data_IF_750983108181
#
_entry.id   IF_750983108181
#
_cell.length_a   1.000
_cell.length_b   1.000
_cell.length_c   1.000
_cell.angle_alpha   90.00
_cell.angle_beta   90.00
_cell.angle_gamma   90.00
#
_symmetry.space_group_name_H-M   'P 1'
#
loop_
_entity.id
_entity.type
_entity.pdbx_description
1 polymer ?
#
# COMPACT_ATOMS: atom_id res chain seq x y z
N UNK A 1 -8.37 3.93 -15.00
CA UNK A 1 -7.55 2.92 -14.84
C UNK A 1 -8.01 1.79 -13.79
N UNK A 2 -7.77 1.75 -12.42
CA UNK A 2 -7.85 0.97 -11.49
C UNK A 2 -9.41 1.22 -11.48
N UNK A 3 -10.44 1.77 -11.67
CA UNK A 3 -11.74 1.91 -11.44
C UNK A 3 -12.04 1.72 -9.61
N UNK A 4 -11.22 3.02 -8.79
CA UNK A 4 -11.37 3.44 -7.29
C UNK A 4 -12.54 3.98 -7.37
N UNK A 5 -13.28 3.87 -6.14
CA UNK A 5 -14.43 4.41 -5.91
C UNK A 5 -14.30 5.53 -5.38
N UNK A 6 -13.05 5.88 -4.48
CA UNK A 6 -12.44 7.04 -4.02
C UNK A 6 -11.11 7.07 -3.86
N UNK A 7 -10.56 8.49 -3.55
CA UNK A 7 -9.00 8.91 -3.80
C UNK A 7 -8.61 10.02 -2.91
N UNK A 8 -8.44 10.15 -1.37
CA UNK A 8 -8.32 10.85 -1.01
C UNK A 8 -6.59 11.35 -0.27
N UNK A 9 -6.44 12.51 0.05
CA UNK A 9 -5.36 12.81 0.61
C UNK A 9 -5.20 13.71 1.88
N UNK A 10 -4.98 13.09 2.37
CA UNK A 10 -4.71 13.64 3.91
C UNK A 10 -3.50 14.71 4.41
N UNK A 11 -2.96 15.18 3.09
CA UNK A 11 -2.20 16.53 3.16
C UNK A 11 -1.41 15.89 4.70
N UNK A 12 -0.89 15.45 5.24
CA UNK A 12 0.27 15.26 5.84
C UNK A 12 1.61 15.87 4.76
N UNK A 13 2.72 16.17 5.50
CA UNK A 13 3.56 16.61 5.24
C UNK A 13 4.82 16.12 4.72
N UNK A 14 4.67 15.89 3.67
CA UNK A 14 5.78 14.43 3.05
C UNK A 14 6.98 14.96 3.45
N UNK A 15 7.66 13.37 3.46
CA UNK A 15 9.09 13.60 4.40
C UNK A 15 9.41 13.99 6.06
N UNK A 16 8.23 14.65 6.24
CA UNK A 16 8.07 15.21 7.92
C UNK A 16 6.94 14.83 8.82
N UNK A 17 5.78 13.74 8.22
CA UNK A 17 4.69 13.06 9.06
C UNK A 17 5.49 12.33 10.12
N UNK A 18 4.76 12.10 11.44
CA UNK A 18 5.60 11.15 12.37
C UNK A 18 4.29 10.25 12.60
N UNK A 19 4.72 9.08 13.40
CA UNK A 19 3.94 7.93 13.99
C UNK A 19 3.70 9.00 15.57
N UNK A 20 2.95 10.03 15.49
CA UNK A 20 2.67 10.48 16.32
C UNK A 20 1.18 10.65 17.17
N UNK A 21 0.24 10.90 17.66
CA UNK A 21 -0.97 10.95 18.11
C UNK A 21 -1.73 11.70 17.03
N UNK A 22 -1.81 12.81 16.43
CA UNK A 22 -1.97 14.00 15.75
C UNK A 22 -1.74 13.23 14.11
N UNK A 23 -1.12 12.18 14.00
CA UNK A 23 -1.00 11.40 12.49
C UNK A 23 -2.02 10.67 12.63
N UNK A 24 -1.78 9.79 13.63
CA UNK A 24 -2.48 8.47 14.02
C UNK A 24 -3.86 9.20 14.18
N UNK A 25 -4.14 10.21 14.32
CA UNK A 25 -5.70 10.39 13.96
C UNK A 25 -6.29 10.49 13.08
N UNK A 26 -5.93 11.44 12.21
CA UNK A 26 -5.73 12.15 11.30
C UNK A 26 -6.29 10.87 9.95
N UNK A 27 -5.47 9.22 10.24
CA UNK A 27 -5.33 8.22 9.68
C UNK A 27 -6.84 7.23 10.06
N UNK A 28 -6.78 7.45 11.36
CA UNK A 28 -8.20 6.40 12.42
C UNK A 28 -9.07 7.05 11.72
N UNK A 29 -9.53 8.73 11.16
CA UNK A 29 -10.87 9.28 11.00
C UNK A 29 -11.09 8.60 9.81
N UNK A 30 -10.25 8.12 8.77
CA UNK A 30 -10.24 7.77 7.24
C UNK A 30 -10.56 5.72 7.47
N UNK A 31 -9.88 4.93 7.87
CA UNK A 31 -10.32 4.14 8.75
C UNK A 31 -11.77 3.89 8.94
N UNK A 32 -11.88 4.90 9.81
CA UNK A 32 -13.74 4.76 10.37
C UNK A 32 -14.59 5.68 9.25
N UNK A 33 -14.43 6.49 9.06
CA UNK A 33 -14.71 6.98 7.48
C UNK A 33 -15.42 5.91 6.16
N UNK A 34 -14.31 4.85 5.77
CA UNK A 34 -14.38 3.91 4.94
C UNK A 34 -14.85 2.14 5.86
N UNK A 35 -14.33 2.43 6.85
CA UNK A 35 -14.43 0.50 7.44
C UNK A 35 -14.30 -0.32 6.48
N UNK A 36 -12.74 -0.06 6.23
CA UNK A 36 -12.37 -1.21 5.04
C UNK A 36 -12.12 -2.43 6.36
N UNK A 37 -12.43 -3.40 5.47
CA UNK A 37 -12.17 -5.21 5.76
C UNK A 37 -10.70 -5.16 5.81
N UNK A 38 -10.26 -4.82 4.81
CA UNK A 38 -8.67 -5.47 4.32
C UNK A 38 -8.01 -3.92 4.03
N UNK A 39 -6.92 -3.58 4.86
CA UNK A 39 -5.99 -2.55 4.37
C UNK A 39 -4.69 -3.04 3.56
N UNK A 40 -4.13 -2.27 2.42
CA UNK A 40 -3.01 -2.45 2.01
C UNK A 40 -2.54 -1.35 2.32
N UNK A 41 -1.01 -1.44 3.16
CA UNK A 41 -0.04 -0.40 3.74
C UNK A 41 1.33 -0.39 2.90
N UNK A 42 2.19 0.51 3.23
CA UNK A 42 3.36 0.80 2.53
C UNK A 42 4.52 -0.14 3.50
N UNK A 43 5.13 -0.70 2.27
CA UNK A 43 6.45 -1.56 2.93
C UNK A 43 6.91 -1.42 4.67
N UNK A 44 7.12 -2.60 5.40
CA UNK A 44 7.96 -2.23 6.24
C UNK A 44 9.02 -2.03 6.58
N UNK A 45 10.17 -1.99 5.57
CA UNK A 45 11.21 -1.07 5.31
C UNK A 45 11.09 -0.86 3.60
N UNK A 46 11.84 0.36 3.59
CA UNK A 46 12.40 0.71 1.61
C UNK A 46 13.71 1.37 2.10
N UNK A 47 13.78 1.69 0.77
CA UNK A 47 14.58 3.07 0.57
C UNK A 47 14.40 4.33 1.18
N UNK A 48 12.99 4.46 0.73
CA UNK A 48 12.74 5.85 1.22
C UNK A 48 11.80 5.92 2.29
N UNK A 49 12.43 6.51 3.56
CA UNK A 49 12.02 6.33 4.75
C UNK A 49 10.51 6.99 5.22
N UNK A 50 9.32 7.40 4.40
CA UNK A 50 8.37 7.38 5.14
C UNK A 50 7.50 6.71 4.22
N UNK A 51 8.14 5.11 3.69
CA UNK A 51 7.57 4.03 3.28
C UNK A 51 7.34 3.33 4.58
N UNK A 52 8.33 3.16 5.21
CA UNK A 52 8.58 2.14 6.81
C UNK A 52 7.90 3.36 7.41
N UNK A 53 7.80 4.64 7.84
CA UNK A 53 6.99 5.26 8.81
C UNK A 53 5.84 5.29 8.29
N UNK A 54 4.70 5.23 7.29
CA UNK A 54 3.66 5.29 7.16
C UNK A 54 3.35 3.76 7.38
N UNK A 55 4.25 2.48 6.64
CA UNK A 55 3.88 1.44 7.11
C UNK A 55 3.36 1.22 9.07
N UNK A 56 4.30 1.38 9.70
CA UNK A 56 4.13 1.57 11.02
C UNK A 56 3.09 2.80 11.43
N UNK A 57 2.85 3.59 11.07
CA UNK A 57 1.96 4.66 11.06
C UNK A 57 0.19 4.53 10.90
N UNK A 58 0.02 3.43 9.76
CA UNK A 58 -0.94 2.87 9.47
C UNK A 58 -1.37 1.53 10.70
N UNK A 59 -0.03 0.64 10.66
CA UNK A 59 0.14 -0.36 12.07
C UNK A 59 -0.87 0.03 13.62
N UNK A 60 0.24 1.31 13.74
CA UNK A 60 -0.69 1.73 14.95
C UNK A 60 -1.94 1.91 14.66
N UNK A 61 -2.20 2.94 13.95
CA UNK A 61 -3.72 3.55 13.75
C UNK A 61 -5.06 2.26 13.33
N UNK A 62 -4.47 1.03 12.57
CA UNK A 62 -5.59 -0.28 12.85
C UNK A 62 -6.01 -0.40 14.01
N UNK A 63 -4.90 -0.57 14.81
CA UNK A 63 -5.23 -1.24 16.22
C UNK A 63 -6.06 0.37 17.22
N UNK A 64 -5.36 1.17 17.12
CA UNK A 64 -6.49 2.26 17.84
C UNK A 64 -7.91 2.61 17.26
N UNK A 65 -7.63 2.52 15.99
CA UNK A 65 -9.42 2.53 14.93
C UNK A 65 -10.11 1.94 15.39
N UNK A 66 -10.29 0.69 16.48
CA UNK A 66 -11.11 -0.44 16.86
C UNK A 66 -11.22 -0.19 18.29
N UNK A 67 -10.42 1.15 19.26
CA UNK A 67 -10.41 1.30 20.35
C UNK A 67 -12.30 2.38 20.69
N UNK A 68 -13.27 2.00 21.50
CA UNK A 68 -14.27 2.74 21.36
C UNK A 68 -14.01 3.85 21.78
N UNK A 69 -12.62 4.13 23.00
CA UNK A 69 -12.49 5.29 23.76
C UNK A 69 -11.52 6.68 22.84
N UNK A 70 -11.28 5.93 21.94
CA UNK A 70 -10.78 7.29 20.63
C UNK A 70 -11.29 7.62 20.26
N UNK A 71 -11.82 9.03 20.28
CA UNK A 71 -12.93 9.47 19.68
C UNK A 71 -12.70 10.49 18.50
N UNK A 72 -12.98 10.11 17.27
CA UNK A 72 -12.61 10.76 16.32
C UNK A 72 -14.05 11.82 16.05
N UNK A 73 -13.81 13.28 14.97
CA UNK A 73 -15.42 13.12 14.50
C UNK A 73 -15.12 13.43 13.03
N UNK A 74 -16.08 13.56 11.88
CA UNK A 74 -16.00 13.73 10.71
C UNK A 74 -16.78 14.74 10.27
N UNK A 75 -16.66 15.82 9.71
CA UNK A 75 -17.94 16.49 9.23
C UNK A 75 -19.00 17.04 10.32
N UNK A 76 -18.49 17.56 11.57
CA UNK A 76 -19.30 17.44 12.71
C UNK A 76 -19.61 16.34 13.16
N UNK A 77 -19.49 15.48 12.45
CA UNK A 77 -20.19 13.79 12.96
C UNK A 77 -19.34 12.97 13.97
N UNK A 78 -19.36 12.40 15.06
CA UNK A 78 -18.56 11.34 15.49
C UNK A 78 -18.81 9.84 15.37
N UNK A 79 -17.79 9.14 15.01
CA UNK A 79 -17.75 8.51 14.46
C UNK A 79 -17.43 7.13 15.24
N UNK A 80 -18.00 5.74 14.57
CA UNK A 80 -18.25 4.64 15.06
C UNK A 80 -16.71 3.67 15.20
N UNK A 81 -16.14 3.05 16.33
CA UNK A 81 -14.96 2.56 16.37
C UNK A 81 -15.36 1.45 15.31
N UNK A 82 -13.85 1.16 14.14
CA UNK A 82 -14.02 0.02 13.20
C UNK A 82 -12.73 -0.23 13.58
N UNK A 83 -12.61 -1.95 13.51
CA UNK A 83 -11.26 -2.48 13.26
C UNK A 83 -11.22 -3.39 12.17
N UNK A 84 -10.39 -3.36 11.19
CA UNK A 84 -9.96 -3.66 9.96
C UNK A 84 -10.04 -5.41 10.27
N UNK A 85 -9.98 -6.24 9.49
CA UNK A 85 -9.89 -7.56 9.54
C UNK A 85 -8.60 -8.35 9.26
N UNK A 86 -7.77 -7.45 8.49
CA UNK A 86 -6.73 -7.55 7.92
C UNK A 86 -5.65 -6.44 7.25
N UNK A 87 -4.57 -6.43 7.67
CA UNK A 87 -3.25 -5.43 7.71
C UNK A 87 -2.36 -6.16 6.40
N UNK A 88 -2.08 -5.70 5.48
CA UNK A 88 -0.83 -6.58 4.59
C UNK A 88 0.04 -5.03 4.37
N UNK A 89 1.29 -5.32 4.14
CA UNK A 89 2.35 -4.45 3.35
C UNK A 89 2.72 -4.48 2.00
N UNK A 90 2.51 -3.68 1.17
CA UNK A 90 2.82 -3.79 -0.32
C UNK A 90 4.11 -3.75 -0.49
N UNK A 91 5.28 -3.94 -1.22
CA UNK A 91 6.79 -4.34 -1.34
C UNK A 91 6.53 -3.38 -2.66
N UNK A 92 7.54 -2.15 -1.87
CA UNK A 92 7.66 -0.87 -3.39
C UNK A 92 9.04 -0.89 -4.11
N UNK A 93 10.41 -1.19 -3.27
CA UNK A 93 11.10 -0.52 -3.91
C UNK A 93 12.26 -1.67 -3.35
N UNK A 94 12.88 -1.80 -2.22
CA UNK A 94 13.30 -2.77 -1.81
C UNK A 94 13.21 -4.34 -2.00
N UNK A 95 13.49 -5.13 -2.16
CA UNK A 95 13.08 -6.87 -2.05
C UNK A 95 13.28 -7.35 -0.72
N UNK A 96 11.83 -7.28 -0.67
CA UNK A 96 11.68 -8.18 0.72
C UNK A 96 10.79 -9.77 0.27
N UNK A 97 10.91 -10.47 1.53
CA UNK A 97 10.62 -11.91 1.38
C UNK A 97 9.13 -11.46 1.36
N UNK A 98 8.18 -11.90 0.35
CA UNK A 98 6.87 -11.38 0.75
C UNK A 98 6.25 -12.85 1.74
N UNK A 99 5.20 -12.81 2.21
CA UNK A 99 4.31 -13.54 3.23
C UNK A 99 3.23 -14.57 2.02
N UNK A 100 2.74 -13.20 1.59
CA UNK A 100 1.40 -13.66 0.56
C UNK A 100 2.05 -13.23 -1.14
N UNK A 101 1.41 -14.30 -2.10
CA UNK A 101 1.87 -13.22 -3.23
C UNK A 101 0.45 -13.56 -4.11
N UNK A 102 0.04 -12.69 -4.50
CA UNK A 102 -1.59 -12.36 -5.35
C UNK A 102 -1.13 -12.73 -6.92
N UNK A 103 -1.54 -13.47 -7.78
CA UNK A 103 -1.85 -13.75 -9.07
C UNK A 103 -1.97 -12.38 -9.69
N UNK A 104 -1.30 -11.46 -10.49
CA UNK A 104 -1.75 -10.86 -10.79
C UNK A 104 -1.80 -10.41 -12.21
N UNK A 105 -1.73 -11.81 -13.22
CA UNK A 105 -0.80 -12.35 -14.67
C UNK A 105 -2.32 -11.61 -16.05
N UNK A 106 -3.45 -11.37 -15.56
CA UNK A 106 -4.29 -10.96 -16.03
C UNK A 106 -4.27 -8.75 -15.79
N UNK A 107 -3.63 -8.96 -14.96
CA UNK A 107 -3.52 -7.11 -14.52
C UNK A 107 -2.39 -6.28 -14.85
N UNK A 108 -1.32 -7.11 -15.41
CA UNK A 108 -0.06 -6.61 -15.36
C UNK A 108 -0.14 -5.21 -16.20
N UNK A 109 -1.07 -5.51 -17.44
CA UNK A 109 -1.63 -4.53 -18.32
C UNK A 109 -1.79 -2.91 -17.80
N UNK A 110 -2.76 -3.13 -16.88
CA UNK A 110 -3.24 -2.38 -15.97
C UNK A 110 -2.63 -1.36 -15.30
N UNK A 111 -1.76 -2.46 -14.26
CA UNK A 111 -0.72 -1.71 -13.19
C UNK A 111 0.03 -0.73 -13.96
N UNK A 112 0.67 -1.37 -15.01
CA UNK A 112 1.97 -0.39 -15.94
C UNK A 112 1.50 0.73 -16.20
N UNK A 113 -0.14 0.79 -16.77
CA UNK A 113 -1.18 1.99 -17.35
C UNK A 113 -1.07 3.28 -16.31
N UNK A 114 -1.38 2.60 -14.88
CA UNK A 114 -1.85 3.34 -13.72
C UNK A 114 -0.28 3.83 -13.34
N UNK A 115 1.08 3.53 -13.74
CA UNK A 115 2.05 4.05 -12.77
C UNK A 115 2.31 5.29 -14.11
N UNK A 116 2.22 4.67 -15.39
CA UNK A 116 2.14 5.72 -16.42
C UNK A 116 1.54 6.85 -16.20
N UNK A 117 0.69 6.80 -15.64
CA UNK A 117 -0.75 8.06 -15.64
C UNK A 117 0.13 9.39 -14.63
N UNK A 118 1.28 8.74 -14.24
CA UNK A 118 1.92 9.94 -13.66
C UNK A 118 3.07 10.78 -13.75
N UNK A 119 2.57 11.25 -15.08
CA UNK A 119 3.49 11.47 -16.38
C UNK A 119 4.87 12.13 -16.09
N UNK A 120 4.22 13.35 -14.83
CA UNK A 120 6.05 13.96 -14.39
C UNK A 120 6.80 13.36 -13.36
N UNK A 121 6.83 12.05 -12.79
CA UNK A 121 6.97 11.19 -11.87
C UNK A 121 7.92 9.98 -12.48
N UNK A 122 7.38 9.72 -13.55
CA UNK A 122 7.89 8.48 -13.81
C UNK A 122 8.30 8.45 -15.58
N UNK A 123 8.85 7.76 -16.06
CA UNK A 123 9.75 8.14 -17.57
C UNK A 123 8.83 8.57 -18.77
N UNK A 124 8.83 9.47 -18.75
CA UNK A 124 8.16 9.46 -19.78
C UNK A 124 8.99 10.74 -21.04
N UNK A 125 8.87 9.93 -22.45
CA UNK A 125 9.99 10.81 -23.48
C UNK A 125 9.11 12.74 -23.70
N UNK A 126 8.69 12.63 -23.81
CA UNK A 126 7.71 13.79 -24.13
C UNK A 126 7.65 15.04 -23.03
N UNK A 127 8.12 14.86 -21.52
CA UNK A 127 8.01 15.92 -20.37
C UNK A 127 9.85 15.62 -19.91
N UNK A 128 10.10 17.10 -20.51
CA UNK A 128 11.25 17.59 -19.52
C UNK A 128 11.52 17.96 -18.30
N UNK A 129 12.07 17.54 -17.40
CA UNK A 129 12.27 17.18 -16.63
C UNK A 129 13.21 16.40 -15.46
N UNK A 130 12.87 17.19 -13.97
CA UNK A 130 14.36 16.42 -13.00
C UNK A 130 14.64 15.05 -13.47
N UNK A 131 15.76 14.61 -14.03
CA UNK A 131 16.15 12.75 -13.55
C UNK A 131 16.11 12.25 -12.61
N UNK A 132 14.96 11.39 -12.24
CA UNK A 132 15.34 11.17 -11.00
C UNK A 132 15.51 9.29 -11.06
N UNK A 133 15.58 8.48 -9.83
CA UNK A 133 15.46 7.09 -9.77
C UNK A 133 14.39 6.44 -10.61
N UNK A 134 13.37 7.09 -10.32
CA UNK A 134 11.68 6.34 -10.97
C UNK A 134 11.10 7.16 -12.18
N UNK A 135 12.27 8.24 -12.69
CA UNK A 135 11.88 8.88 -14.03
C UNK A 135 12.95 7.91 -15.57
N UNK A 136 13.42 6.70 -14.67
CA UNK A 136 14.28 6.39 -16.11
C UNK A 136 13.62 5.05 -17.00
N UNK A 137 13.72 4.77 -17.84
CA UNK A 137 13.39 3.55 -18.81
C UNK A 137 13.16 2.10 -17.55
N UNK A 138 14.59 2.38 -17.22
CA UNK A 138 14.82 0.86 -16.38
C UNK A 138 13.81 0.31 -15.28
N UNK A 139 13.14 1.64 -14.29
CA UNK A 139 12.79 1.64 -13.29
C UNK A 139 11.27 0.54 -13.97
N UNK A 140 10.51 0.54 -14.70
CA UNK A 140 9.41 0.04 -15.44
C UNK A 140 10.11 -1.77 -15.35
N UNK A 141 11.27 -1.44 -16.31
CA UNK A 141 11.48 -3.25 -16.25
C UNK A 141 12.38 -3.70 -14.73
N UNK A 142 12.66 -2.99 -13.70
CA UNK A 142 12.54 -3.38 -12.35
C UNK A 142 11.01 -3.79 -11.59
N UNK A 143 10.18 -2.89 -12.06
CA UNK A 143 8.90 -3.46 -11.76
C UNK A 143 7.95 -4.70 -12.32
N UNK A 144 8.36 -4.77 -13.85
CA UNK A 144 7.91 -5.61 -14.08
C UNK A 144 9.04 -7.14 -14.08
N UNK A 145 9.94 -6.83 -13.68
CA UNK A 145 11.34 -8.32 -13.04
C UNK A 145 10.76 -8.58 -11.85
N UNK A 146 10.02 -8.03 -10.90
CA UNK A 146 9.90 -8.35 -9.66
C UNK A 146 8.53 -8.70 -9.40
N UNK A 147 7.64 -8.40 -10.53
CA UNK A 147 6.50 -8.61 -10.52
C UNK A 147 6.40 -10.80 -11.23
N UNK A 148 7.53 -10.73 -12.32
CA UNK A 148 7.99 -11.86 -12.79
C UNK A 148 8.60 -13.03 -11.62
N UNK A 149 9.24 -12.42 -10.91
CA UNK A 149 9.86 -13.14 -9.90
C UNK A 149 8.80 -13.95 -9.10
N UNK A 150 7.76 -13.04 -8.53
CA UNK A 150 6.90 -13.49 -7.32
C UNK A 150 5.74 -14.35 -7.88
N UNK A 151 5.26 -13.88 -9.72
CA UNK A 151 4.46 -14.76 -10.28
C UNK A 151 5.24 -16.19 -10.39
N UNK A 152 6.50 -16.48 -10.65
CA UNK A 152 7.40 -17.67 -11.21
C UNK A 152 7.02 -18.46 -9.62
N UNK A 153 7.75 -18.10 -8.42
CA UNK A 153 7.42 -18.79 -6.70
C UNK A 153 6.08 -19.31 -7.04
N UNK A 154 4.85 -18.96 -7.32
CA UNK A 154 3.43 -19.60 -7.31
C UNK A 154 2.76 -20.30 -8.64
N UNK A 155 3.64 -20.30 -9.64
CA UNK A 155 3.17 -21.18 -10.66
C UNK A 155 2.49 -20.08 -11.90
N UNK A 156 2.41 -18.66 -11.73
CA UNK A 156 1.53 -17.13 -12.31
C UNK A 156 3.09 -16.50 -13.14
N UNK A 157 2.44 -16.24 -14.22
CA UNK A 157 2.90 -15.47 -14.92
C UNK A 157 3.60 -14.10 -14.18
N UNK A 158 3.02 -13.43 -13.42
CA UNK A 158 2.74 -12.41 -12.93
C UNK A 158 2.39 -12.18 -11.43
N UNK A 159 3.15 -11.89 -10.01
CA UNK A 159 3.00 -11.75 -9.05
C UNK A 159 3.16 -10.56 -8.24
N UNK A 160 2.18 -10.14 -7.15
CA UNK A 160 2.33 -9.02 -6.24
C UNK A 160 2.49 -9.79 -4.93
N UNK A 161 3.77 -9.67 -4.14
CA UNK A 161 3.89 -9.65 -3.16
C UNK A 161 3.89 -8.76 -1.86
N UNK A 162 3.34 -9.45 -0.80
CA UNK A 162 2.91 -8.28 0.53
C UNK A 162 3.15 -9.75 1.76
N UNK A 163 3.93 -8.49 2.61
CA UNK A 163 4.49 -8.96 4.14
C UNK A 163 3.13 -8.83 4.82
N UNK A 164 2.99 -9.50 6.25
CA UNK A 164 2.46 -9.13 7.14
C UNK A 164 3.02 -9.28 8.40
N UNK A 165 2.87 -8.87 8.96
CA UNK A 165 3.29 -8.53 10.98
C UNK A 165 2.65 -9.71 11.87
N UNK A 166 1.81 -9.96 11.12
CA UNK A 166 1.10 -11.46 12.33
C UNK A 166 1.22 -12.74 11.28
N UNK A 167 0.91 -14.07 11.73
CA UNK A 167 0.95 -15.47 10.98
C UNK A 167 -0.49 -15.18 10.76
N UNK A 168 -0.89 -15.46 9.43
CA UNK A 168 -2.29 -16.11 8.62
C UNK A 168 -2.14 -17.23 8.66
N UNK A 169 -3.31 -17.38 9.31
CA UNK A 169 -3.97 -19.19 9.53
C UNK A 169 -4.96 -19.36 7.71
N UNK A 170 -5.19 -20.19 7.48
CA UNK A 170 -6.23 -20.83 6.51
C UNK A 170 -6.64 -22.23 7.31
N UNK A 171 -8.09 -21.66 7.17
CA UNK A 171 -9.35 -22.94 7.71
C UNK A 171 -8.58 -24.42 6.77
N UNK A 172 -8.58 -24.35 5.15
CA UNK A 172 -8.54 -25.18 4.32
C UNK A 172 -6.90 -25.35 3.22
N UNK A 173 -6.08 -26.61 3.80
CA UNK A 173 -4.81 -25.93 2.49
C UNK A 173 -5.15 -26.14 1.33
N UNK A 174 -6.79 -26.74 0.66
CA UNK A 174 -6.44 -26.42 -0.72
C UNK A 174 -6.74 -25.15 -1.42
N UNK A 175 -6.94 -23.96 -0.20
CA UNK A 175 -6.85 -22.76 -0.34
C UNK A 175 -5.62 -21.67 -0.88
N UNK A 176 -4.30 -23.17 -0.67
CA UNK A 176 -2.89 -22.70 -0.90
C UNK A 176 -2.97 -23.14 -2.22
N UNK A 177 -2.68 -22.17 -3.33
CA UNK A 177 -1.75 -22.59 -4.68
C UNK A 177 -0.81 -23.30 -4.71
#
# INVERSE_FOLDING_TARGET
>A
ILGLHARENLRLRDGFFQNDEFHRLEVIKMIRKYQPEIILSNALEDRHPDHGRAGDLVYDSVFLSGLPKIETELDAVNQAAHRPRLLLQYIQDRYLKPDIIVDISDHMDKKIESIKAFKTQFYNPDVDGLQTYISSPEFFETVIGRSREFGKSIGATFGEGFTSRKLLGVENLFDLR
#
